data_IF_129501411267
#
_entry.id   IF_129501411267
#
_cell.length_a   1.000
_cell.length_b   1.000
_cell.length_c   1.000
_cell.angle_alpha   90.00
_cell.angle_beta   90.00
_cell.angle_gamma   90.00
#
_symmetry.space_group_name_H-M   'P 1'
#
loop_
_entity.id
_entity.type
_entity.pdbx_description
1 polymer ?
#
# COMPACT_ATOMS: atom_id res chain seq x y z
N UNK A 1 -27.96 1.71 3.35
CA UNK A 1 -26.31 1.66 2.80
C UNK A 1 -25.90 0.19 2.75
N UNK A 2 -25.54 -0.33 1.42
CA UNK A 2 -26.06 -1.39 0.74
C UNK A 2 -24.96 -2.48 1.48
N UNK A 3 -25.27 -3.57 1.06
CA UNK A 3 -23.93 -5.29 1.99
C UNK A 3 -22.75 -5.10 1.00
N UNK A 4 -22.54 -4.24 -0.28
CA UNK A 4 -21.22 -4.52 -0.87
C UNK A 4 -20.70 -3.17 -0.79
N UNK A 5 -20.33 -2.22 0.11
CA UNK A 5 -19.75 -1.56 0.14
C UNK A 5 -18.12 -1.77 0.61
N UNK A 6 -16.95 -1.43 -0.66
CA UNK A 6 -15.71 -2.10 -0.61
C UNK A 6 -15.19 -1.42 0.02
N UNK A 7 -14.17 -2.02 0.90
CA UNK A 7 -13.21 -1.22 1.56
C UNK A 7 -11.84 -2.02 1.69
N UNK A 8 -10.98 -1.15 0.79
CA UNK A 8 -9.55 -2.14 1.19
C UNK A 8 -9.68 -3.23 0.24
N UNK A 9 -10.70 -3.40 -0.85
CA UNK A 9 -10.29 -4.86 -1.51
C UNK A 9 -11.19 -6.21 -0.88
N UNK A 10 -11.51 -5.97 0.51
CA UNK A 10 -12.40 -6.80 1.36
C UNK A 10 -14.41 -6.05 1.02
N UNK A 11 -15.22 -6.95 1.47
CA UNK A 11 -16.27 -6.62 2.00
C UNK A 11 -16.60 -6.78 3.24
N UNK A 12 -17.70 -5.94 3.93
CA UNK A 12 -18.23 -5.88 5.12
C UNK A 12 -18.59 -7.57 5.06
N UNK A 13 -18.10 -7.71 5.72
CA UNK A 13 -18.98 -9.37 6.70
C UNK A 13 -20.28 -8.81 8.01
N UNK A 14 -21.27 -9.67 8.07
CA UNK A 14 -22.33 -9.81 9.04
C UNK A 14 -21.47 -10.48 10.16
N UNK A 15 -22.06 -9.75 11.26
CA UNK A 15 -21.36 -10.39 12.66
C UNK A 15 -21.33 -12.05 12.60
N UNK A 16 -22.84 -12.41 12.30
CA UNK A 16 -23.04 -13.57 12.14
C UNK A 16 -21.94 -14.69 11.59
N UNK A 17 -21.69 -14.02 10.21
CA UNK A 17 -20.60 -15.09 9.28
C UNK A 17 -19.27 -14.78 9.89
N UNK A 18 -19.07 -14.08 10.60
CA UNK A 18 -18.11 -13.91 11.58
C UNK A 18 -17.86 -14.86 13.00
N UNK A 19 -18.50 -15.00 13.78
CA UNK A 19 -19.15 -16.10 14.27
C UNK A 19 -19.18 -17.07 14.07
N UNK A 20 -19.49 -17.34 13.12
CA UNK A 20 -19.67 -19.13 12.67
C UNK A 20 -18.53 -19.33 12.26
N UNK A 21 -17.34 -18.56 11.52
CA UNK A 21 -16.29 -18.70 11.30
C UNK A 21 -15.32 -18.88 12.30
N UNK A 22 -15.08 -18.20 13.02
CA UNK A 22 -14.90 -18.81 14.53
C UNK A 22 -15.41 -19.84 15.04
N UNK A 23 -16.24 -20.50 15.07
CA UNK A 23 -16.45 -21.36 16.02
C UNK A 23 -16.07 -22.21 15.25
N UNK A 24 -15.75 -22.55 13.98
CA UNK A 24 -15.08 -23.62 13.40
C UNK A 24 -13.28 -23.62 13.84
N UNK A 25 -12.88 -22.02 13.56
CA UNK A 25 -11.78 -22.10 14.19
C UNK A 25 -11.50 -22.69 15.71
N UNK A 26 -12.41 -22.40 16.75
CA UNK A 26 -11.79 -22.96 17.89
C UNK A 26 -12.11 -23.95 17.74
N UNK A 27 -12.27 -24.87 16.94
CA UNK A 27 -12.16 -26.67 17.02
C UNK A 27 -11.13 -27.18 15.87
N UNK A 28 -10.39 -26.12 15.74
CA UNK A 28 -8.92 -26.82 14.95
C UNK A 28 -8.08 -26.45 15.99
N UNK A 29 -6.84 -27.39 15.21
CA UNK A 29 -5.76 -27.57 16.20
C UNK A 29 -4.76 -26.55 16.05
N UNK A 30 -5.10 -25.50 15.11
CA UNK A 30 -3.87 -24.32 14.64
C UNK A 30 -3.66 -23.20 14.94
N UNK A 31 -2.89 -22.87 15.62
CA UNK A 31 -2.89 -21.91 16.59
C UNK A 31 -2.66 -20.55 15.78
N UNK A 32 -2.67 -20.82 14.21
CA UNK A 32 -2.82 -18.90 13.67
C UNK A 32 -3.56 -19.87 12.08
N UNK A 33 -4.33 -18.86 11.87
CA UNK A 33 -5.61 -18.87 10.96
C UNK A 33 -5.98 -17.64 10.51
N UNK A 34 -6.25 -17.42 9.78
CA UNK A 34 -6.78 -16.20 8.45
C UNK A 34 -8.21 -16.44 8.16
N UNK A 35 -9.01 -15.91 8.47
CA UNK A 35 -10.11 -15.85 7.23
C UNK A 35 -10.31 -14.47 6.57
N UNK A 36 -10.69 -14.34 5.36
CA UNK A 36 -11.03 -13.19 4.60
C UNK A 36 -11.93 -13.15 3.53
N UNK A 37 -12.92 -12.23 3.10
CA UNK A 37 -13.79 -12.19 2.07
C UNK A 37 -13.22 -11.21 0.91
N UNK A 38 -12.55 -11.60 0.09
CA UNK A 38 -11.83 -11.09 -0.96
C UNK A 38 -13.29 -10.26 -1.98
N UNK A 39 -13.32 -8.98 -1.99
CA UNK A 39 -14.31 -8.39 -2.22
C UNK A 39 -13.98 -9.22 -4.33
N UNK A 40 -14.65 -9.27 -5.03
CA UNK A 40 -14.72 -10.27 -6.20
C UNK A 40 -14.49 -9.00 -7.35
N UNK A 41 -13.27 -8.64 -7.45
CA UNK A 41 -12.13 -8.49 -8.54
C UNK A 41 -12.64 -8.40 -10.28
N UNK A 42 -13.65 -9.86 -10.27
CA UNK A 42 -14.37 -10.31 -11.43
C UNK A 42 -15.03 -9.40 -12.03
N UNK A 43 -15.59 -8.58 -11.49
CA UNK A 43 -16.69 -7.83 -11.67
C UNK A 43 -15.83 -6.61 -12.76
N UNK A 44 -14.72 -6.35 -12.70
CA UNK A 44 -13.94 -5.71 -13.65
C UNK A 44 -13.18 -6.10 -14.84
N UNK A 45 -13.87 -6.99 -15.28
CA UNK A 45 -13.57 -7.38 -17.07
C UNK A 45 -15.23 -7.13 -18.02
N UNK A 46 -16.03 -6.03 -16.94
CA UNK A 46 -17.16 -6.03 -17.66
C UNK A 46 -16.51 -4.78 -17.84
N UNK A 47 -16.21 -3.58 -19.05
CA UNK A 47 -16.12 -2.61 -19.18
C UNK A 47 -17.19 -1.85 -18.04
N UNK A 48 -16.78 -1.47 -17.12
CA UNK A 48 -17.68 -0.66 -15.91
C UNK A 48 -17.73 0.28 -17.40
N UNK A 49 -19.00 0.54 -18.04
CA UNK A 49 -19.38 2.05 -18.15
C UNK A 49 -19.18 2.94 -16.90
N UNK A 50 -18.00 3.74 -17.60
CA UNK A 50 -17.14 4.33 -16.87
C UNK A 50 -18.29 5.42 -16.49
N UNK A 51 -18.97 5.06 -15.39
CA UNK A 51 -20.04 5.90 -15.06
C UNK A 51 -19.87 7.02 -14.97
N UNK A 52 -20.83 7.97 -15.49
CA UNK A 52 -20.36 9.07 -16.47
C UNK A 52 -19.93 10.15 -14.98
N UNK A 53 -18.72 10.65 -14.93
CA UNK A 53 -17.93 11.38 -14.34
C UNK A 53 -18.76 12.18 -13.59
N UNK A 54 -19.36 13.22 -14.28
CA UNK A 54 -20.27 13.93 -14.49
C UNK A 54 -21.76 13.73 -13.75
N UNK A 55 -22.65 12.97 -14.20
CA UNK A 55 -23.67 12.26 -13.23
C UNK A 55 -23.35 11.48 -11.48
N UNK A 56 -21.99 11.05 -11.45
CA UNK A 56 -21.61 10.54 -9.97
C UNK A 56 -21.58 12.27 -9.26
N UNK A 57 -20.98 12.92 -9.47
CA UNK A 57 -20.42 14.33 -9.22
C UNK A 57 -21.95 15.45 -8.38
N UNK A 58 -22.70 15.04 -9.41
CA UNK A 58 -24.02 15.61 -9.39
C UNK A 58 -24.83 15.21 -8.53
N UNK A 59 -25.07 13.93 -8.23
CA UNK A 59 -25.73 12.91 -7.32
C UNK A 59 -25.09 13.46 -5.90
N UNK A 60 -23.75 13.35 -5.78
CA UNK A 60 -23.23 13.81 -4.08
C UNK A 60 -24.18 15.33 -3.88
N UNK A 61 -24.03 16.43 -5.19
CA UNK A 61 -24.20 17.84 -5.25
C UNK A 61 -25.70 17.72 -4.87
N UNK A 62 -26.76 16.71 -5.04
CA UNK A 62 -28.06 16.41 -4.82
C UNK A 62 -28.93 16.93 -6.22
N UNK A 63 -28.25 17.23 -7.44
CA UNK A 63 -28.41 17.72 -8.73
C UNK A 63 -28.90 16.48 -9.57
N UNK A 64 -30.21 16.82 -10.01
CA UNK A 64 -30.70 15.57 -11.00
C UNK A 64 -30.49 15.47 -11.88
N UNK A 65 -30.19 16.35 -13.04
CA UNK A 65 -29.93 16.48 -14.42
C UNK A 65 -28.89 17.28 -14.39
N UNK A 66 -27.63 16.60 -14.90
CA UNK A 66 -25.97 16.87 -15.03
C UNK A 66 -26.17 18.03 -16.28
N UNK A 67 -27.01 17.72 -17.26
CA UNK A 67 -27.14 18.86 -18.37
C UNK A 67 -27.43 20.35 -17.93
N UNK A 68 -27.44 20.69 -16.73
CA UNK A 68 -28.54 21.86 -15.94
C UNK A 68 -26.91 22.84 -15.79
N UNK A 69 -25.87 21.76 -15.76
CA UNK A 69 -24.78 22.80 -14.99
C UNK A 69 -23.69 23.15 -15.88
N UNK A 70 -23.67 25.01 -15.66
CA UNK A 70 -22.63 25.41 -16.27
C UNK A 70 -21.67 24.41 -16.58
N UNK A 71 -20.76 24.07 -17.75
CA UNK A 71 -19.73 23.34 -18.08
C UNK A 71 -18.34 24.01 -17.39
N UNK A 72 -18.51 25.76 -17.23
CA UNK A 72 -17.34 26.41 -16.66
C UNK A 72 -17.31 26.59 -15.42
N UNK A 73 -18.40 26.07 -14.45
CA UNK A 73 -18.11 26.63 -12.84
C UNK A 73 -17.67 25.75 -12.85
N UNK A 74 -16.53 25.67 -11.75
CA UNK A 74 -15.91 24.70 -10.30
C UNK A 74 -16.83 24.18 -9.50
N UNK A 75 -15.90 23.09 -9.16
CA UNK A 75 -16.75 22.50 -7.65
C UNK A 75 -16.54 23.65 -6.54
N UNK A 76 -15.89 24.55 -6.22
CA UNK A 76 -16.01 25.15 -5.18
C UNK A 76 -17.15 26.64 -5.11
N UNK A 77 -17.46 26.91 -6.47
CA UNK A 77 -18.49 27.78 -7.14
C UNK A 77 -19.97 27.17 -6.86
N UNK A 78 -19.75 26.09 -6.48
CA UNK A 78 -21.13 25.03 -7.27
C UNK A 78 -21.37 24.70 -5.38
N UNK A 79 -20.63 24.92 -4.75
CA UNK A 79 -21.01 24.98 -3.19
C UNK A 79 -20.04 23.52 -2.52
N UNK A 80 -19.17 23.03 -2.84
CA UNK A 80 -18.42 21.96 -2.44
C UNK A 80 -17.97 22.30 -0.83
N UNK A 81 -18.57 21.48 0.02
CA UNK A 81 -18.50 21.59 1.57
C UNK A 81 -17.07 20.25 1.57
N UNK A 82 -16.79 20.09 3.07
CA UNK A 82 -15.06 19.64 3.25
C UNK A 82 -15.94 18.04 2.77
N UNK A 83 -17.08 17.53 2.90
CA UNK A 83 -17.13 16.34 2.98
C UNK A 83 -17.40 15.84 1.69
N UNK A 84 -18.51 16.83 0.95
CA UNK A 84 -18.84 16.52 -0.67
C UNK A 84 -17.30 16.64 -1.18
N UNK A 85 -16.38 17.54 -0.93
CA UNK A 85 -14.87 17.36 -1.34
C UNK A 85 -14.14 16.01 -1.37
N UNK A 86 -14.55 15.51 -0.03
CA UNK A 86 -14.10 13.80 0.02
C UNK A 86 -14.58 12.94 -0.53
N UNK A 87 -16.12 13.19 -1.08
CA UNK A 87 -16.81 11.67 -1.68
C UNK A 87 -16.28 11.80 -3.07
N UNK A 88 -16.07 13.23 -3.98
CA UNK A 88 -15.55 13.92 -4.88
C UNK A 88 -14.48 13.12 -5.06
N UNK A 89 -13.01 13.44 -4.28
CA UNK A 89 -11.75 13.07 -3.85
C UNK A 89 -11.75 10.90 -4.49
N UNK A 90 -12.56 10.44 -3.56
CA UNK A 90 -12.45 9.13 -3.33
C UNK A 90 -13.56 8.88 -5.02
N UNK A 91 -14.46 9.18 -5.80
CA UNK A 91 -14.77 8.45 -6.95
C UNK A 91 -13.98 8.71 -8.19
N UNK A 92 -13.22 10.04 -7.94
CA UNK A 92 -12.25 10.07 -9.20
C UNK A 92 -11.06 9.19 -9.14
N UNK A 93 -10.44 9.03 -7.83
CA UNK A 93 -9.17 8.12 -7.12
C UNK A 93 -9.66 6.32 -7.36
N UNK A 94 -11.02 6.24 -6.76
CA UNK A 94 -11.35 4.75 -7.15
C UNK A 94 -11.81 4.59 -8.94
N UNK A 95 -12.23 5.08 -9.41
CA UNK A 95 -13.18 5.22 -10.86
C UNK A 95 -11.65 5.34 -12.08
N UNK A 96 -10.89 6.30 -11.70
CA UNK A 96 -10.14 6.93 -12.79
C UNK A 96 -8.67 6.86 -12.27
N UNK A 97 -8.05 6.58 -11.66
CA UNK A 97 -6.82 6.62 -10.85
C UNK A 97 -5.91 7.72 -10.81
N UNK A 98 -6.72 8.81 -10.75
CA UNK A 98 -6.36 10.29 -10.61
C UNK A 98 -6.27 10.62 -9.03
N UNK A 99 -5.16 11.06 -8.48
CA UNK A 99 -4.61 11.50 -7.12
C UNK A 99 -4.84 13.25 -7.37
N UNK A 100 -5.58 13.58 -6.93
CA UNK A 100 -5.95 14.80 -6.80
C UNK A 100 -6.05 15.61 -5.39
N UNK A 101 -5.50 16.78 -5.23
CA UNK A 101 -5.32 17.29 -3.91
C UNK A 101 -7.05 18.21 -4.15
N UNK A 102 -7.31 18.28 -2.90
CA UNK A 102 -7.90 19.24 -2.28
C UNK A 102 -8.43 20.52 -3.06
N UNK A 103 -7.43 21.35 -3.42
CA UNK A 103 -7.00 22.98 -3.69
C UNK A 103 -7.46 22.60 -5.41
N UNK A 104 -6.87 21.14 -6.06
CA UNK A 104 -7.14 20.77 -7.26
C UNK A 104 -8.71 20.45 -7.53
N UNK A 105 -9.32 19.65 -6.65
CA UNK A 105 -10.85 19.62 -6.60
C UNK A 105 -11.76 20.44 -6.68
N UNK A 106 -11.07 21.16 -5.76
CA UNK A 106 -12.54 22.69 -5.72
C UNK A 106 -12.09 23.39 -6.87
N UNK A 107 -11.00 23.61 -8.01
CA UNK A 107 -10.80 24.22 -8.91
C UNK A 107 -11.40 23.35 -10.12
N UNK A 108 -11.90 22.06 -9.91
CA UNK A 108 -12.67 21.04 -11.14
C UNK A 108 -13.68 22.07 -11.52
N UNK A 109 -13.72 22.14 -12.81
CA UNK A 109 -14.91 22.10 -13.44
C UNK A 109 -16.04 21.18 -14.21
N UNK A 110 -16.92 21.66 -14.10
CA UNK A 110 -17.84 20.02 -15.09
C UNK A 110 -16.97 20.06 -15.77
N UNK A 111 -17.13 21.09 -17.05
CA UNK A 111 -16.22 20.27 -18.53
C UNK A 111 -14.92 19.87 -18.48
N UNK A 112 -14.55 19.81 -17.34
CA UNK A 112 -13.19 19.39 -16.65
C UNK A 112 -13.37 17.73 -16.36
N UNK A 113 -14.43 17.76 -15.63
CA UNK A 113 -14.89 16.27 -15.23
C UNK A 113 -15.60 15.62 -16.37
N UNK A 114 -16.14 16.10 -17.55
CA UNK A 114 -16.45 15.59 -18.58
C UNK A 114 -14.60 14.65 -19.18
N UNK A 115 -14.16 15.74 -19.59
CA UNK A 115 -12.72 15.44 -20.23
C UNK A 115 -12.01 14.04 -19.57
N UNK A 116 -11.77 14.01 -18.18
CA UNK A 116 -10.93 13.03 -17.35
C UNK A 116 -12.37 11.91 -17.96
N UNK A 117 -13.59 11.93 -17.80
CA UNK A 117 -14.72 10.98 -17.87
C UNK A 117 -14.44 10.77 -19.28
N UNK A 118 -14.18 11.24 -20.15
CA UNK A 118 -13.91 10.86 -22.02
C UNK A 118 -12.11 10.17 -21.77
N UNK A 119 -11.16 10.06 -21.03
CA UNK A 119 -9.97 9.67 -20.85
C UNK A 119 -9.03 10.49 -20.53
N UNK A 120 -9.08 12.02 -21.15
CA UNK A 120 -8.27 12.70 -21.74
C UNK A 120 -7.19 12.88 -20.32
N UNK A 121 -6.27 12.26 -19.95
CA UNK A 121 -4.81 12.55 -18.90
C UNK A 121 -5.04 13.82 -18.94
N UNK A 122 -4.83 14.31 -17.66
CA UNK A 122 -4.51 15.72 -17.36
C UNK A 122 -3.22 16.22 -17.72
N UNK A 123 -3.51 17.21 -19.17
CA UNK A 123 -2.04 17.86 -19.40
C UNK A 123 -2.60 18.95 -19.75
N UNK A 124 -2.17 20.42 -19.50
CA UNK A 124 -1.96 21.73 -19.97
C UNK A 124 -2.95 22.55 -18.93
N UNK A 125 -3.29 23.12 -18.00
CA UNK A 125 -1.28 24.25 -17.64
C UNK A 125 -1.94 25.38 -16.37
N UNK A 126 -0.95 25.67 -16.14
CA UNK A 126 -0.44 26.75 -15.19
C UNK A 126 -0.22 26.91 -13.61
N UNK A 127 1.20 26.78 -12.51
CA UNK A 127 0.98 27.12 -11.86
C UNK A 127 0.76 28.29 -11.76
N UNK A 128 1.01 28.77 -10.52
CA UNK A 128 2.29 29.11 -9.26
C UNK A 128 2.54 28.65 -8.04
N UNK A 129 3.77 27.91 -8.16
CA UNK A 129 4.51 27.70 -6.82
C UNK A 129 4.37 28.44 -5.90
N UNK A 130 4.18 28.12 -5.04
CA UNK A 130 3.97 28.58 -3.48
C UNK A 130 4.55 27.53 -2.49
N UNK A 131 5.44 27.34 -1.91
CA UNK A 131 5.97 26.74 -0.76
C UNK A 131 4.78 26.38 0.00
N UNK A 132 4.10 25.88 0.75
CA UNK A 132 4.29 25.41 2.18
C UNK A 132 4.03 24.08 3.00
N UNK A 133 5.03 23.59 3.35
CA UNK A 133 5.17 22.71 4.54
C UNK A 133 3.51 21.95 4.27
N UNK A 134 3.45 20.49 4.80
CA UNK A 134 2.66 19.59 4.88
C UNK A 134 3.30 18.15 5.09
N UNK A 135 3.64 18.26 6.35
CA UNK A 135 4.03 16.87 7.26
C UNK A 135 2.89 15.84 7.26
N UNK A 136 2.48 15.47 6.24
CA UNK A 136 1.59 13.84 5.86
C UNK A 136 2.59 13.05 6.36
N UNK A 137 2.19 12.15 7.32
CA UNK A 137 2.83 10.99 7.61
C UNK A 137 3.07 10.23 6.52
N UNK A 138 3.74 9.93 5.78
CA UNK A 138 4.30 9.60 4.47
C UNK A 138 3.93 7.88 5.01
N UNK A 139 2.83 7.41 4.79
CA UNK A 139 2.79 6.17 4.97
C UNK A 139 3.53 5.58 3.71
N UNK A 140 4.66 4.51 4.55
CA UNK A 140 5.77 4.46 3.21
C UNK A 140 5.20 3.49 2.35
N UNK A 141 5.01 3.99 0.87
CA UNK A 141 4.55 3.74 -0.29
C UNK A 141 4.78 2.32 -0.45
N UNK A 142 4.56 1.60 -0.75
CA UNK A 142 4.65 0.33 -0.36
C UNK A 142 5.19 0.17 -2.14
N UNK A 143 6.63 0.53 -2.31
CA UNK A 143 7.03 0.83 -3.77
C UNK A 143 6.90 -0.95 -4.60
N UNK A 144 6.09 -0.89 -5.00
CA UNK A 144 5.61 -2.42 -6.01
C UNK A 144 6.95 -2.70 -6.72
N UNK A 145 7.94 -3.26 -6.37
CA UNK A 145 9.14 -3.67 -6.89
C UNK A 145 8.80 -4.84 -8.10
N UNK A 146 8.96 -4.01 -9.44
CA UNK A 146 9.46 -5.12 -10.66
C UNK A 146 9.83 -6.56 -10.49
N UNK A 147 10.62 -7.00 -9.12
CA UNK A 147 11.26 -8.27 -9.11
C UNK A 147 10.92 -8.84 -7.83
N UNK A 148 9.79 -9.41 -8.15
CA UNK A 148 9.10 -9.96 -7.00
C UNK A 148 9.76 -10.86 -5.64
N UNK A 149 10.90 -11.52 -6.71
CA UNK A 149 11.50 -12.91 -6.08
C UNK A 149 13.07 -12.62 -6.10
N UNK A 150 13.99 -11.98 -5.36
CA UNK A 150 15.64 -12.27 -4.98
C UNK A 150 15.96 -13.41 -5.75
N UNK A 151 16.95 -12.99 -6.39
CA UNK A 151 17.99 -14.33 -6.40
C UNK A 151 18.70 -14.99 -5.77
N UNK A 152 19.27 -14.55 -4.40
CA UNK A 152 20.10 -14.69 -3.59
C UNK A 152 19.89 -13.96 -2.17
N UNK A 153 19.68 -15.23 -1.32
CA UNK A 153 19.81 -15.57 0.32
C UNK A 153 19.78 -15.00 1.04
N UNK A 154 21.05 -14.24 1.03
CA UNK A 154 22.10 -13.26 1.62
C UNK A 154 22.36 -12.00 0.57
N UNK A 155 22.14 -11.12 1.01
CA UNK A 155 22.60 -9.18 0.72
C UNK A 155 23.87 -8.89 1.29
N UNK A 156 24.68 -8.02 0.50
CA UNK A 156 25.35 -7.10 1.22
C UNK A 156 24.75 -5.80 1.59
N UNK A 157 24.17 -5.01 2.61
CA UNK A 157 23.22 -3.97 2.63
C UNK A 157 24.34 -2.87 2.58
N UNK A 158 25.27 -2.53 3.28
CA UNK A 158 25.93 -1.52 3.72
C UNK A 158 27.50 -1.56 3.49
N UNK A 159 28.11 -2.94 3.33
CA UNK A 159 29.93 -3.18 2.86
C UNK A 159 30.35 -2.77 3.82
N UNK A 160 30.17 -2.48 4.80
CA UNK A 160 30.97 -1.95 5.82
C UNK A 160 32.03 -3.34 6.72
N UNK A 161 33.48 -3.65 7.02
CA UNK A 161 33.79 -5.01 7.42
C UNK A 161 33.34 -4.77 8.83
N UNK A 162 33.59 -6.09 9.67
CA UNK A 162 33.19 -6.78 11.05
C UNK A 162 32.14 -7.57 10.68
N UNK A 163 31.68 -7.90 11.86
CA UNK A 163 31.02 -8.71 12.42
C UNK A 163 29.99 -8.25 11.94
N UNK A 164 28.70 -9.13 11.12
CA UNK A 164 27.50 -8.84 10.57
C UNK A 164 26.35 -8.86 11.46
N UNK A 165 25.87 -7.71 11.21
CA UNK A 165 23.94 -7.82 11.93
C UNK A 165 23.60 -8.26 10.79
N UNK A 166 22.63 -9.53 10.94
CA UNK A 166 21.38 -10.33 9.99
C UNK A 166 20.04 -9.60 10.46
N UNK A 167 19.97 -8.85 9.05
CA UNK A 167 18.67 -8.26 8.63
C UNK A 167 17.55 -8.99 8.18
N UNK A 168 16.41 -9.65 8.79
CA UNK A 168 15.19 -10.30 7.88
C UNK A 168 14.68 -9.68 7.24
N UNK A 169 14.24 -10.32 6.10
CA UNK A 169 12.85 -9.45 5.27
C UNK A 169 11.82 -9.46 6.21
N UNK A 170 10.95 -8.33 5.63
CA UNK A 170 9.57 -8.65 5.72
C UNK A 170 8.34 -9.49 5.36
N UNK A 171 7.27 -9.38 5.81
CA UNK A 171 6.08 -10.38 4.74
C UNK A 171 6.30 -10.25 2.83
N UNK A 172 6.52 -9.33 2.04
CA UNK A 172 7.12 -9.25 1.28
C UNK A 172 8.11 -9.89 0.88
N UNK A 173 9.23 -10.58 1.37
CA UNK A 173 10.19 -11.56 1.05
C UNK A 173 11.37 -10.91 0.96
N UNK A 174 11.74 -9.36 0.77
CA UNK A 174 12.99 -8.62 0.37
C UNK A 174 13.32 -7.68 1.47
N UNK A 175 14.26 -7.09 1.32
CA UNK A 175 14.78 -6.62 2.30
C UNK A 175 15.57 -4.85 2.00
N UNK A 176 14.21 -4.79 1.05
CA UNK A 176 14.24 -3.43 -0.29
C UNK A 176 14.01 -2.54 1.19
N UNK A 177 13.03 -2.24 1.55
CA UNK A 177 12.37 -1.39 2.91
C UNK A 177 13.50 -0.93 4.01
N UNK A 178 14.77 -1.66 3.92
CA UNK A 178 15.83 -2.33 5.06
C UNK A 178 16.76 -1.07 4.96
N UNK A 179 17.17 -1.33 3.59
CA UNK A 179 18.63 -0.54 3.18
C UNK A 179 18.57 0.61 4.01
N UNK A 180 17.64 1.79 3.60
CA UNK A 180 17.64 2.53 4.70
C UNK A 180 18.28 2.68 6.17
N UNK A 181 17.77 1.87 6.57
CA UNK A 181 18.20 1.13 8.51
C UNK A 181 19.52 0.45 8.01
N UNK A 182 19.90 -0.18 6.86
CA UNK A 182 21.25 -0.65 6.94
C UNK A 182 22.05 -0.04 6.64
N UNK A 183 21.83 1.74 6.03
CA UNK A 183 22.95 2.35 5.75
C UNK A 183 23.15 2.96 7.46
N UNK A 184 22.56 3.32 8.27
CA UNK A 184 23.09 4.15 9.22
C UNK A 184 23.52 3.24 10.63
N UNK A 185 23.34 1.93 10.21
CA UNK A 185 23.99 1.23 10.97
C UNK A 185 25.49 1.09 11.16
N UNK A 186 25.98 1.22 12.49
CA UNK A 186 27.58 1.48 12.29
C UNK A 186 28.20 0.18 12.04
N UNK A 187 27.67 -0.88 12.24
CA UNK A 187 28.13 -2.48 11.78
C UNK A 187 27.91 -2.87 10.69
N UNK A 188 28.69 -3.84 9.84
CA UNK A 188 27.63 -4.83 8.86
C UNK A 188 26.48 -4.94 8.72
N UNK A 189 25.90 -5.08 7.84
CA UNK A 189 24.54 -5.32 7.78
C UNK A 189 24.55 -6.17 6.95
N UNK A 190 23.93 -7.38 6.87
CA UNK A 190 23.75 -8.41 5.71
C UNK A 190 21.95 -8.69 5.90
N UNK A 191 21.48 -8.41 4.55
CA UNK A 191 19.86 -8.84 4.30
C UNK A 191 19.93 -10.36 4.22
N UNK A 192 19.09 -10.87 4.40
CA UNK A 192 18.67 -12.44 4.41
C UNK A 192 17.03 -12.67 3.53
N UNK A 193 17.12 -12.27 2.72
CA UNK A 193 16.44 -12.45 1.55
C UNK A 193 15.42 -14.03 1.17
N UNK A 194 14.36 -13.86 0.48
CA UNK A 194 13.41 -15.29 0.04
C UNK A 194 13.56 -15.37 -1.07
N UNK A 195 14.84 -16.51 -1.76
CA UNK A 195 14.26 -16.80 -2.95
C UNK A 195 13.31 -18.14 -3.04
N UNK A 196 13.23 -18.59 -4.97
CA UNK A 196 11.96 -18.94 -5.02
C UNK A 196 12.27 -20.89 -4.30
N UNK A 197 13.34 -21.12 -4.00
CA UNK A 197 13.54 -22.63 -3.15
C UNK A 197 13.61 -22.46 -1.94
N UNK A 198 13.43 -21.47 -1.37
CA UNK A 198 12.94 -21.12 0.16
C UNK A 198 11.67 -21.80 0.40
N UNK A 199 11.62 -22.98 1.12
CA UNK A 199 9.56 -23.28 1.42
C UNK A 199 9.20 -22.19 2.50
N UNK A 200 7.49 -22.05 2.35
CA UNK A 200 6.74 -21.42 3.28
C UNK A 200 6.21 -21.75 4.41
N UNK A 201 6.38 -23.07 4.47
CA UNK A 201 5.62 -24.00 5.01
C UNK A 201 5.37 -23.85 6.53
N UNK A 202 6.73 -23.52 7.19
CA UNK A 202 6.81 -23.55 8.73
C UNK A 202 7.97 -22.11 8.60
N UNK A 203 7.78 -21.71 10.10
CA UNK A 203 8.91 -20.28 9.97
C UNK A 203 10.40 -21.35 10.38
N UNK A 204 10.21 -22.39 11.02
CA UNK A 204 10.64 -23.55 11.21
C UNK A 204 11.69 -23.91 10.59
N UNK A 205 11.37 -24.17 9.32
CA UNK A 205 12.14 -24.57 7.79
C UNK A 205 12.80 -23.55 7.33
N UNK A 206 12.20 -22.44 7.37
CA UNK A 206 12.78 -20.65 7.28
C UNK A 206 14.19 -19.99 8.31
N UNK A 207 13.60 -20.37 9.24
CA UNK A 207 14.94 -20.21 10.43
C UNK A 207 15.91 -21.43 10.21
N UNK A 208 15.82 -22.49 9.92
CA UNK A 208 16.92 -23.45 9.37
C UNK A 208 17.98 -22.89 8.26
N UNK A 209 17.26 -22.73 7.32
CA UNK A 209 17.88 -22.02 6.19
C UNK A 209 18.78 -20.86 6.52
N UNK A 210 17.91 -19.91 7.10
CA UNK A 210 18.79 -18.82 7.67
C UNK A 210 20.09 -18.69 8.81
N UNK A 211 20.11 -20.04 8.97
CA UNK A 211 20.58 -20.15 9.90
C UNK A 211 22.18 -20.76 8.87
N UNK A 212 21.81 -21.71 8.43
CA UNK A 212 22.98 -22.39 7.53
C UNK A 212 23.85 -21.77 6.72
N UNK A 213 22.86 -20.07 6.16
CA UNK A 213 23.22 -19.52 5.67
C UNK A 213 24.93 -18.69 6.42
N UNK A 214 24.52 -18.35 7.83
CA UNK A 214 25.25 -18.06 8.53
C UNK A 214 26.10 -19.03 8.75
N UNK A 215 26.15 -20.04 8.93
CA UNK A 215 27.75 -21.61 9.28
C UNK A 215 28.25 -21.07 7.90
N UNK A 216 28.04 -21.01 6.74
CA UNK A 216 28.42 -21.66 5.50
C UNK A 216 29.75 -20.11 5.21
N UNK A 217 29.83 -19.16 5.77
CA UNK A 217 30.53 -17.87 5.66
C UNK A 217 31.26 -18.03 6.52
N UNK A 218 32.79 -18.15 6.64
CA UNK A 218 33.45 -17.99 7.65
C UNK A 218 33.51 -17.55 8.93
N UNK A 219 33.77 -17.74 9.81
CA UNK A 219 33.64 -16.21 11.06
C UNK A 219 35.30 -15.34 10.85
N UNK A 220 34.79 -13.89 10.54
CA UNK A 220 35.60 -13.27 10.65
C UNK A 220 35.71 -13.20 12.55
N UNK A 221 37.19 -13.88 12.26
CA UNK A 221 38.09 -14.07 13.93
C UNK A 221 37.32 -12.91 15.00
N UNK A 222 36.91 -14.08 15.82
CA UNK A 222 36.35 -13.66 16.97
C UNK A 222 37.95 -13.09 17.51
N UNK A 223 37.40 -11.16 17.90
CA UNK A 223 38.18 -10.66 19.28
C UNK A 223 37.79 -11.60 20.51
N UNK A 224 39.22 -12.16 21.06
CA UNK A 224 38.81 -13.13 22.66
C UNK A 224 37.78 -12.32 23.76
N UNK A 225 36.44 -12.38 23.87
CA UNK A 225 35.83 -12.21 24.74
C UNK A 225 36.39 -11.92 26.54
N UNK A 226 37.44 -10.68 26.49
CA UNK A 226 37.67 -10.35 28.00
C UNK A 226 36.77 -10.22 28.38
N UNK A 227 36.13 -11.23 29.78
CA UNK A 227 35.06 -10.62 30.63
C UNK A 227 36.59 -10.05 31.67
N UNK A 228 36.19 -8.99 31.87
CA UNK A 228 36.98 -8.37 33.44
C UNK A 228 35.17 -7.88 34.08
N UNK A 229 34.89 -8.86 35.05
CA UNK A 229 34.16 -8.31 36.51
C UNK A 229 34.61 -7.27 36.91
N UNK A 230 33.79 -6.27 36.82
CA UNK A 230 33.99 -5.32 37.56
C UNK A 230 33.20 -5.40 38.57
N UNK A 231 34.00 -5.27 40.54
CA UNK A 231 33.26 -5.17 41.62
C UNK A 231 32.23 -4.20 41.94
#
# INVERSE_FOLDING_TARGET
MGADMMVGGTVPQRIASCLTVLDHFLRQDHPVISSLVKADLSSGAKAKDKHDLVQSVAHIFGVKDPSSLNPSLTLGELGMDSLMGVEVMQTIERDYDLNLSMQEIRQLSIGRLEEIGQGAAAGDSTAPKGAEDSSVLEVPRLTLMEKLVPDQVSVEMNGRPGEPVFLVHPIEGHVGALYELARQLPVRAVGLQRTRDVPTRSIEELASIYLQVRQHRPPSRRPARAWRRAR
#
